data_IF_265953182310
#
_entry.id   IF_265953182310
#
_cell.length_a   1.000
_cell.length_b   1.000
_cell.length_c   1.000
_cell.angle_alpha   90.00
_cell.angle_beta   90.00
_cell.angle_gamma   90.00
#
_symmetry.space_group_name_H-M   'P 1'
#
loop_
_entity.id
_entity.type
_entity.pdbx_description
1 polymer ?
#
# COMPACT_ATOMS: atom_id res chain seq x y z
N UNK A 1 7.73 -30.82 3.92
CA UNK A 1 7.12 -29.91 3.12
C UNK A 1 8.38 -29.37 2.00
N UNK A 2 8.22 -29.51 0.40
CA UNK A 2 9.33 -28.95 -0.04
C UNK A 2 10.26 -27.69 0.35
N UNK A 3 11.31 -27.08 0.11
CA UNK A 3 11.68 -26.18 0.35
C UNK A 3 11.71 -24.91 -0.90
N UNK A 4 11.89 -24.02 -0.41
CA UNK A 4 11.83 -23.28 -1.29
C UNK A 4 12.00 -22.70 -2.68
N UNK A 5 13.88 -23.55 -2.53
CA UNK A 5 14.62 -23.73 -3.51
C UNK A 5 14.33 -25.15 -4.36
N UNK A 6 13.66 -25.85 -3.86
CA UNK A 6 13.01 -26.97 -4.57
C UNK A 6 11.48 -26.89 -5.72
N UNK A 7 10.72 -26.26 -4.87
CA UNK A 7 9.65 -25.77 -5.74
C UNK A 7 10.23 -24.56 -6.74
N UNK A 8 11.22 -23.63 -6.59
CA UNK A 8 11.61 -22.96 -7.92
C UNK A 8 12.02 -23.79 -8.90
N UNK A 9 13.52 -24.90 -8.25
CA UNK A 9 13.70 -25.46 -9.49
C UNK A 9 13.02 -26.06 -10.31
N UNK A 10 11.78 -26.79 -9.87
CA UNK A 10 10.48 -27.58 -10.37
C UNK A 10 9.58 -26.94 -11.19
N UNK A 11 9.25 -25.26 -10.94
CA UNK A 11 8.69 -24.61 -11.25
C UNK A 11 9.50 -24.43 -13.00
N UNK A 12 11.11 -24.03 -13.10
CA UNK A 12 11.99 -23.79 -14.15
C UNK A 12 12.00 -24.83 -15.05
N UNK A 13 12.08 -26.00 -14.31
CA UNK A 13 12.22 -26.98 -14.96
C UNK A 13 10.83 -27.40 -16.03
N UNK A 14 9.96 -27.33 -15.72
CA UNK A 14 8.32 -27.58 -15.84
C UNK A 14 8.51 -26.15 -17.34
N UNK A 15 9.20 -25.42 -17.45
CA UNK A 15 9.19 -24.25 -18.57
C UNK A 15 10.32 -23.74 -18.94
N UNK A 16 11.19 -25.11 -20.12
CA UNK A 16 12.37 -24.58 -21.09
C UNK A 16 12.29 -23.58 -21.93
N UNK A 17 13.65 -22.90 -21.86
CA UNK A 17 14.14 -22.10 -22.63
C UNK A 17 13.46 -22.12 -24.33
N UNK A 18 13.10 -21.28 -24.26
CA UNK A 18 12.59 -21.37 -26.37
C UNK A 18 13.87 -21.70 -26.63
N UNK A 19 14.06 -22.30 -27.84
CA UNK A 19 15.03 -22.89 -29.06
C UNK A 19 14.46 -21.99 -30.13
N UNK A 20 14.74 -21.12 -29.89
CA UNK A 20 14.24 -20.24 -31.56
C UNK A 20 15.92 -19.21 -31.95
N UNK A 21 15.91 -19.13 -33.04
CA UNK A 21 16.70 -18.46 -34.02
C UNK A 21 16.63 -17.11 -34.13
N UNK A 22 15.09 -16.72 -33.94
CA UNK A 22 14.90 -15.15 -33.73
C UNK A 22 14.95 -14.75 -32.71
N UNK A 23 15.38 -13.53 -32.23
CA UNK A 23 15.69 -13.30 -30.36
C UNK A 23 14.32 -12.56 -30.29
N UNK A 24 13.38 -11.99 -30.81
CA UNK A 24 11.63 -11.76 -30.26
C UNK A 24 11.28 -13.02 -29.76
N UNK A 25 10.92 -14.23 -30.43
CA UNK A 25 10.76 -15.43 -29.27
C UNK A 25 11.10 -15.70 -27.92
N UNK A 26 12.26 -15.75 -27.26
CA UNK A 26 12.24 -15.35 -26.24
C UNK A 26 11.72 -14.59 -25.38
N UNK A 27 12.41 -13.50 -26.08
CA UNK A 27 11.45 -12.07 -25.46
C UNK A 27 10.38 -12.27 -25.10
N UNK A 28 9.44 -12.33 -25.89
CA UNK A 28 7.78 -12.84 -26.21
C UNK A 28 7.80 -13.79 -25.05
N UNK A 29 8.46 -14.76 -24.89
CA UNK A 29 8.23 -16.23 -23.78
C UNK A 29 8.50 -15.59 -22.39
N UNK A 30 9.51 -15.09 -22.22
CA UNK A 30 9.77 -14.42 -21.00
C UNK A 30 9.18 -13.87 -20.50
N UNK A 31 8.28 -12.38 -21.75
CA UNK A 31 7.69 -11.52 -21.15
C UNK A 31 6.09 -12.21 -20.43
N UNK A 32 5.80 -12.96 -21.21
CA UNK A 32 4.44 -13.80 -20.89
C UNK A 32 4.49 -14.96 -19.76
N UNK A 33 5.47 -15.71 -19.34
CA UNK A 33 6.12 -16.25 -18.54
C UNK A 33 6.10 -15.42 -16.97
N UNK A 34 7.13 -14.10 -17.17
CA UNK A 34 6.73 -12.73 -16.24
C UNK A 34 5.41 -13.03 -15.53
N UNK A 35 4.17 -12.44 -16.69
CA UNK A 35 2.98 -12.20 -16.38
C UNK A 35 2.31 -13.16 -15.88
N UNK A 36 2.44 -14.94 -16.33
CA UNK A 36 1.81 -15.54 -15.88
C UNK A 36 2.69 -15.82 -14.11
N UNK A 37 3.88 -15.88 -13.99
CA UNK A 37 4.19 -16.21 -12.52
C UNK A 37 4.22 -15.19 -11.55
N UNK A 38 3.44 -13.56 -11.80
CA UNK A 38 3.09 -12.68 -11.26
C UNK A 38 1.50 -12.66 -11.19
N UNK A 39 0.31 -13.46 -11.84
CA UNK A 39 -0.95 -13.90 -11.35
C UNK A 39 -1.06 -15.05 -10.95
N UNK A 40 -0.02 -16.01 -11.02
CA UNK A 40 0.10 -17.12 -10.18
C UNK A 40 0.35 -16.29 -8.08
N UNK A 41 1.38 -15.87 -8.37
CA UNK A 41 1.93 -15.12 -6.51
C UNK A 41 1.11 -14.55 -6.26
N UNK A 42 -0.19 -13.73 -7.24
CA UNK A 42 -1.14 -13.21 -6.63
C UNK A 42 -2.18 -14.07 -6.29
N UNK A 43 -2.91 -15.07 -6.12
CA UNK A 43 -3.37 -16.44 -6.23
C UNK A 43 -2.94 -17.10 -4.99
N UNK A 44 -1.36 -17.46 -4.90
CA UNK A 44 -0.94 -17.95 -3.40
C UNK A 44 -0.94 -16.43 -2.18
N UNK A 45 -0.61 -15.34 -2.69
CA UNK A 45 -0.54 -14.40 -2.08
C UNK A 45 -2.24 -14.47 -1.13
N UNK A 46 -3.14 -14.38 -1.69
CA UNK A 46 -4.52 -14.26 -1.13
C UNK A 46 -4.92 -15.42 -0.34
N UNK A 47 -4.50 -16.73 -1.35
CA UNK A 47 -4.89 -17.91 -0.47
C UNK A 47 -4.41 -18.02 1.14
N UNK A 48 -3.18 -17.30 1.03
CA UNK A 48 -1.98 -17.46 2.47
C UNK A 48 -2.50 -16.49 3.10
N UNK A 49 -3.03 -15.35 2.65
CA UNK A 49 -4.01 -14.20 3.44
C UNK A 49 -4.82 -14.78 4.57
N UNK A 50 -5.95 -15.92 3.54
CA UNK A 50 -7.24 -15.94 3.87
C UNK A 50 -6.80 -17.06 5.15
N UNK A 51 -5.68 -18.34 4.88
CA UNK A 51 -5.65 -18.92 5.51
C UNK A 51 -4.75 -18.61 6.90
N UNK A 52 -4.23 -17.63 6.62
CA UNK A 52 -4.01 -16.79 7.95
C UNK A 52 -4.49 -16.38 8.81
N UNK A 53 -5.65 -15.27 8.17
CA UNK A 53 -6.80 -14.72 8.66
C UNK A 53 -7.64 -15.93 9.49
N UNK A 54 -8.22 -17.16 9.16
CA UNK A 54 -8.73 -18.28 9.72
C UNK A 54 -7.73 -18.68 10.98
N UNK A 55 -7.14 -19.19 11.12
CA UNK A 55 -5.42 -19.18 12.06
C UNK A 55 -5.86 -18.26 13.26
N UNK A 56 -5.74 -17.25 13.04
CA UNK A 56 -6.14 -15.75 13.98
C UNK A 56 -7.36 -16.17 14.41
N UNK A 57 -8.49 -15.78 13.85
CA UNK A 57 -9.62 -16.03 14.05
C UNK A 57 -10.32 -17.14 15.02
N UNK A 58 -10.06 -18.72 14.20
CA UNK A 58 -10.17 -19.70 15.30
C UNK A 58 -9.19 -19.76 16.45
N UNK A 59 -8.12 -19.00 16.73
CA UNK A 59 -7.11 -19.16 17.60
C UNK A 59 -6.27 -20.65 17.37
N UNK A 60 -6.60 -21.13 16.14
CA UNK A 60 -5.25 -22.13 15.93
C UNK A 60 -4.10 -22.38 16.38
N UNK A 61 -3.87 -22.91 17.34
CA UNK A 61 -2.02 -22.94 17.65
C UNK A 61 -1.57 -24.47 17.06
N UNK A 62 -0.02 -24.25 16.58
CA UNK A 62 0.66 -25.33 16.44
C UNK A 62 1.98 -25.42 17.24
N UNK A 63 2.83 -26.55 17.75
CA UNK A 63 3.57 -26.94 18.32
C UNK A 63 5.10 -26.53 17.76
N UNK A 64 5.08 -26.71 16.39
CA UNK A 64 6.02 -26.64 15.23
C UNK A 64 6.33 -25.39 14.95
N UNK A 65 4.86 -24.28 14.26
CA UNK A 65 4.53 -23.39 13.80
C UNK A 65 4.47 -22.26 14.86
N UNK A 66 4.27 -20.76 13.91
CA UNK A 66 3.87 -19.89 14.61
C UNK A 66 3.58 -18.66 13.35
N UNK A 67 1.98 -17.86 13.96
CA UNK A 67 1.51 -16.98 12.56
C UNK A 67 1.91 -15.66 13.49
N UNK A 68 3.37 -15.40 12.79
CA UNK A 68 3.24 -13.63 12.98
C UNK A 68 2.67 -12.01 12.59
N UNK A 69 2.32 -11.23 13.16
CA UNK A 69 1.76 -10.51 12.02
C UNK A 69 2.91 -9.18 12.60
N UNK A 70 2.80 -8.62 10.99
CA UNK A 70 3.51 -7.39 10.80
C UNK A 70 2.94 -6.16 10.78
N UNK A 71 3.27 -5.42 11.76
CA UNK A 71 2.61 -3.97 11.43
C UNK A 71 3.58 -2.74 10.86
N UNK A 72 3.26 -2.32 10.30
CA UNK A 72 3.15 -1.02 9.26
C UNK A 72 3.12 0.10 9.66
N UNK A 73 3.94 0.99 10.46
CA UNK A 73 3.54 2.38 10.96
C UNK A 73 3.87 3.41 9.95
N UNK A 74 2.85 4.15 10.09
CA UNK A 74 2.96 5.89 8.92
C UNK A 74 2.56 6.42 9.66
N UNK A 75 3.06 7.89 9.10
CA UNK A 75 2.95 8.89 9.87
C UNK A 75 1.43 9.61 8.77
N UNK A 76 0.52 10.42 9.23
CA UNK A 76 -0.07 11.09 9.03
C UNK A 76 -0.65 12.40 9.88
N UNK A 77 -0.59 13.47 8.90
CA UNK A 77 -0.99 14.51 9.37
C UNK A 77 -2.38 14.84 9.48
N UNK A 78 -2.64 15.52 10.59
CA UNK A 78 -3.52 16.14 11.53
C UNK A 78 -4.36 17.03 10.91
N UNK A 79 -5.27 17.24 9.36
CA UNK A 79 -5.34 18.32 9.12
C UNK A 79 -6.11 18.98 9.51
N UNK A 80 -7.17 18.71 11.02
CA UNK A 80 -8.25 19.54 11.52
C UNK A 80 -7.22 20.11 12.65
N UNK A 81 -6.11 19.71 13.21
CA UNK A 81 -4.81 20.64 14.35
C UNK A 81 -4.41 21.50 13.36
N UNK A 82 -3.89 20.92 12.04
CA UNK A 82 -2.68 22.16 10.58
C UNK A 82 -4.20 23.12 10.78
N UNK A 83 -5.73 22.79 10.69
CA UNK A 83 -6.00 24.30 10.40
C UNK A 83 -6.48 24.96 11.89
N UNK A 84 -5.97 24.41 12.73
CA UNK A 84 -7.04 25.20 13.73
C UNK A 84 -5.20 26.50 14.31
N UNK A 85 -4.54 25.66 14.03
CA UNK A 85 -3.23 26.69 14.41
C UNK A 85 -2.61 27.38 13.49
N UNK A 86 -2.34 26.56 12.49
CA UNK A 86 -1.83 27.24 11.09
C UNK A 86 -2.94 27.81 10.06
N UNK A 87 -3.92 28.49 10.16
CA UNK A 87 -4.83 28.37 8.68
C UNK A 87 -4.03 28.57 8.02
N UNK A 88 -2.89 29.27 7.79
CA UNK A 88 -2.44 30.24 6.63
C UNK A 88 -1.80 28.82 5.53
N UNK A 89 -0.90 27.80 6.36
CA UNK A 89 -0.01 26.64 6.30
C UNK A 89 -1.22 26.05 5.42
N UNK A 90 -2.45 25.39 6.47
CA UNK A 90 -3.19 24.87 5.71
C UNK A 90 -3.75 25.18 4.48
N UNK A 91 -4.26 26.34 4.37
CA UNK A 91 -4.70 27.08 2.81
C UNK A 91 -3.87 26.64 1.73
N UNK A 92 -2.58 26.97 2.13
CA UNK A 92 -1.52 26.69 1.13
C UNK A 92 -0.78 25.30 0.62
N UNK A 93 -1.05 24.41 2.21
CA UNK A 93 -0.79 22.62 1.80
C UNK A 93 -2.08 21.93 1.74
N UNK A 94 -3.47 22.04 1.86
CA UNK A 94 -4.47 21.15 1.82
C UNK A 94 -4.54 20.87 0.36
N UNK A 95 -4.78 19.60 0.01
CA UNK A 95 -5.41 19.31 -1.25
C UNK A 95 -6.16 17.88 -1.10
N UNK A 96 -6.74 17.17 -2.22
CA UNK A 96 -7.65 15.80 -2.01
C UNK A 96 -7.21 14.92 -2.52
N UNK A 97 -7.36 13.53 -2.44
CA UNK A 97 -6.96 12.72 -3.33
C UNK A 97 -7.41 12.72 -4.92
N UNK A 98 -6.65 12.15 -5.89
CA UNK A 98 -6.94 12.84 -7.26
C UNK A 98 -8.28 11.71 -7.25
N UNK A 99 -8.75 10.85 -6.82
CA UNK A 99 -10.10 9.94 -6.81
C UNK A 99 -11.08 11.00 -6.33
N UNK A 100 -11.39 11.55 -5.15
CA UNK A 100 -11.84 12.43 -4.70
C UNK A 100 -12.46 13.99 -5.54
N UNK A 101 -10.96 14.44 -5.55
CA UNK A 101 -11.00 15.71 -6.32
C UNK A 101 -11.75 15.44 -7.78
N UNK A 102 -11.48 14.30 -8.74
CA UNK A 102 -11.89 13.54 -10.36
C UNK A 102 -13.11 13.79 -10.09
N UNK A 103 -13.88 13.04 -9.08
CA UNK A 103 -15.36 12.50 -8.69
C UNK A 103 -15.96 13.64 -8.40
N UNK A 104 -15.69 14.91 -7.76
CA UNK A 104 -16.22 15.81 -7.69
C UNK A 104 -16.50 16.90 -8.99
N UNK A 105 -15.12 17.25 -9.45
CA UNK A 105 -15.02 18.15 -10.62
C UNK A 105 -14.66 17.54 -12.05
N UNK A 106 -14.32 16.24 -11.91
CA UNK A 106 -13.68 15.55 -13.31
C UNK A 106 -12.54 15.98 -13.26
N UNK A 107 -11.43 16.81 -12.64
CA UNK A 107 -10.32 16.89 -13.03
C UNK A 107 -9.28 17.59 -11.56
N UNK A 108 -8.48 17.58 -11.37
CA UNK A 108 -7.15 18.08 -10.33
C UNK A 108 -7.58 17.82 -9.12
N UNK A 109 -6.54 18.57 -8.19
CA UNK A 109 -5.87 18.18 -6.78
C UNK A 109 -6.60 19.33 -5.91
N UNK A 110 -7.82 20.38 -6.69
CA UNK A 110 -7.65 21.44 -6.14
C UNK A 110 -8.62 21.54 -4.73
N UNK A 111 -8.21 21.42 -4.37
CA UNK A 111 -9.20 21.20 -2.63
C UNK A 111 -10.35 22.50 -2.43
N UNK A 112 -10.15 23.83 -3.15
CA UNK A 112 -10.95 25.27 -2.80
C UNK A 112 -11.55 25.15 -3.76
N UNK A 113 -11.62 25.02 -5.13
CA UNK A 113 -12.15 24.60 -6.18
C UNK A 113 -13.29 23.51 -6.00
N UNK A 114 -12.82 22.17 -4.87
CA UNK A 114 -14.06 21.17 -4.39
C UNK A 114 -14.62 21.56 -3.47
N UNK A 115 -14.06 22.73 -2.71
CA UNK A 115 -14.89 23.14 -1.51
C UNK A 115 -16.10 24.60 -2.11
N UNK A 116 -15.90 25.14 -2.98
CA UNK A 116 -16.28 25.92 -3.34
C UNK A 116 -18.02 25.35 -3.96
N UNK A 117 -18.66 23.98 -4.40
CA UNK A 117 -19.08 23.52 -4.53
C UNK A 117 -19.75 22.33 -3.75
N UNK A 118 -19.06 21.77 -2.83
CA UNK A 118 -19.55 20.58 -1.62
C UNK A 118 -19.35 21.67 -0.57
N UNK A 119 -18.88 22.53 -0.10
CA UNK A 119 -18.14 23.11 1.06
C UNK A 119 -17.12 22.52 2.28
N UNK A 120 -16.19 23.51 2.41
CA UNK A 120 -15.57 23.49 2.65
C UNK A 120 -15.12 21.90 3.99
N UNK A 121 -16.47 22.08 4.68
CA UNK A 121 -16.58 21.20 5.99
C UNK A 121 -17.19 19.95 5.45
N UNK A 122 -17.72 19.84 4.85
CA UNK A 122 -17.52 18.30 3.78
C UNK A 122 -16.85 17.65 3.19
N UNK A 123 -15.66 18.58 2.63
CA UNK A 123 -14.05 17.94 2.63
C UNK A 123 -12.79 17.89 3.13
N UNK A 124 -13.37 18.13 5.00
CA UNK A 124 -12.25 18.03 5.76
C UNK A 124 -11.87 16.80 5.75
N UNK A 125 -13.12 15.77 6.20
CA UNK A 125 -12.64 14.02 6.26
C UNK A 125 -11.82 13.56 5.71
N UNK A 126 -11.65 14.08 3.75
CA UNK A 126 -10.79 13.86 3.04
C UNK A 126 -9.86 14.72 2.54
N UNK A 127 -9.77 15.81 3.46
CA UNK A 127 -8.37 16.96 3.22
C UNK A 127 -7.13 16.03 3.64
N UNK A 128 -6.32 16.38 2.54
CA UNK A 128 -4.99 15.72 3.05
C UNK A 128 -4.11 17.07 2.55
N UNK A 129 -2.70 16.43 3.67
CA UNK A 129 -1.80 17.73 3.92
C UNK A 129 -0.52 16.51 4.08
N UNK A 130 0.22 16.18 3.42
CA UNK A 130 1.57 15.39 3.16
C UNK A 130 2.24 15.84 3.65
N UNK A 131 2.81 14.72 5.25
CA UNK A 131 3.61 14.55 5.82
C UNK A 131 4.97 15.48 5.38
N UNK A 132 5.59 15.81 4.50
CA UNK A 132 6.60 16.03 3.67
C UNK A 132 6.32 17.48 3.70
N UNK A 133 5.30 17.58 3.06
CA UNK A 133 4.86 19.52 2.93
C UNK A 133 4.98 20.09 3.80
N UNK A 134 4.37 19.41 4.77
CA UNK A 134 4.28 20.09 6.57
C UNK A 134 5.61 20.58 6.77
N UNK A 135 6.58 19.07 7.46
CA UNK A 135 7.66 19.09 7.78
C UNK A 135 9.28 19.98 6.50
N UNK A 136 8.46 20.19 5.17
CA UNK A 136 9.25 21.30 4.19
C UNK A 136 8.89 22.52 4.79
N UNK A 137 7.77 23.01 5.17
CA UNK A 137 7.51 24.28 5.94
C UNK A 137 7.35 24.94 6.97
N UNK A 138 7.22 23.83 8.59
CA UNK A 138 7.77 24.51 9.55
C UNK A 138 8.47 23.82 9.92
N UNK A 139 9.44 23.10 9.53
CA UNK A 139 10.48 21.81 10.06
C UNK A 139 9.74 20.84 10.97
N UNK A 140 10.64 19.79 10.39
CA UNK A 140 10.48 18.29 11.50
C UNK A 140 10.23 18.31 12.69
N UNK A 141 10.77 19.26 13.44
CA UNK A 141 10.76 19.08 15.21
C UNK A 141 8.87 19.90 15.40
N UNK A 142 8.64 20.90 14.52
CA UNK A 142 7.40 21.50 14.70
C UNK A 142 6.50 20.76 14.14
N UNK A 143 6.59 20.24 12.84
CA UNK A 143 5.47 19.29 12.55
C UNK A 143 5.06 18.04 13.37
N UNK A 144 6.18 17.66 14.39
CA UNK A 144 6.09 15.89 14.63
C UNK A 144 4.57 16.47 15.70
N UNK A 145 3.91 17.53 16.24
CA UNK A 145 2.80 17.75 16.94
C UNK A 145 1.61 17.42 16.15
N UNK A 146 1.91 17.26 14.91
CA UNK A 146 0.61 17.62 13.79
C UNK A 146 0.45 16.22 13.44
N UNK A 147 1.53 14.91 13.83
CA UNK A 147 1.64 13.72 13.18
C UNK A 147 0.54 12.77 14.16
N UNK A 148 -0.14 12.11 13.58
CA UNK A 148 -0.69 10.64 14.23
C UNK A 148 0.29 9.42 13.51
N UNK A 149 0.57 8.81 14.58
CA UNK A 149 1.13 7.23 14.00
C UNK A 149 -0.03 6.37 13.92
N UNK A 150 0.12 6.09 12.36
CA UNK A 150 -1.15 4.84 12.36
C UNK A 150 -0.47 3.80 11.70
N UNK A 151 -0.77 2.72 12.76
CA UNK A 151 -0.30 0.91 13.01
C UNK A 151 -1.64 0.70 11.52
N UNK A 152 -1.12 0.09 10.64
CA UNK A 152 -1.85 -1.06 9.87
C UNK A 152 -1.40 -1.95 9.52
N UNK A 153 -1.88 -3.24 9.94
CA UNK A 153 -1.60 -4.64 9.11
C UNK A 153 -0.69 -4.52 7.61
N UNK A 154 0.38 -5.27 7.93
CA UNK A 154 1.31 -5.21 6.72
C UNK A 154 1.18 -6.67 6.25
N UNK A 155 1.14 -7.35 7.03
CA UNK A 155 1.50 -8.88 6.39
C UNK A 155 1.59 -10.34 7.76
N UNK A 156 1.31 -11.29 7.38
CA UNK A 156 1.50 -12.54 8.04
C UNK A 156 2.10 -12.97 7.68
N UNK A 157 3.59 -13.37 8.51
CA UNK A 157 4.31 -14.44 8.34
C UNK A 157 4.26 -15.70 9.37
N UNK A 158 4.36 -17.43 8.76
CA UNK A 158 4.93 -18.49 9.41
C UNK A 158 5.86 -18.39 9.36
N UNK A 159 6.21 -18.52 11.23
CA UNK A 159 7.69 -19.13 11.46
C UNK A 159 7.87 -20.39 12.51
N UNK A 160 9.04 -21.30 12.17
CA UNK A 160 8.93 -22.22 12.87
C UNK A 160 9.99 -21.82 14.74
N UNK A 161 8.89 -22.68 14.93
CA UNK A 161 9.58 -21.92 17.07
C UNK A 161 10.81 -22.78 17.42
#
# INVERSE_FOLDING_TARGET
MPSKEEIWQAILASFPEPDDADPYVPALYYSQMADALAALAKVYKEAFADAAYRIRKEGITSAVYELVEHFRESRKVNVALVREDHPDIYADLVHLDARTAQNILGAGRLFWECADVEGEEALLDRAVITVKALEDEIGEEYAAPYLDVVKSHDRFEVVQK
#
